data_IF_469285898705
#
_entry.id   IF_469285898705
#
_cell.length_a   1.000
_cell.length_b   1.000
_cell.length_c   1.000
_cell.angle_alpha   90.00
_cell.angle_beta   90.00
_cell.angle_gamma   90.00
#
_symmetry.space_group_name_H-M   'P 1'
#
loop_
_entity.id
_entity.type
_entity.pdbx_description
1 polymer ?
#
# COMPACT_ATOMS: atom_id res chain seq x y z
N UNK A 1 -21.57 -16.23 -30.22
CA UNK A 1 -21.03 -14.84 -30.31
C UNK A 1 -21.74 -14.19 -29.08
N UNK A 2 -20.67 -14.29 -27.72
CA UNK A 2 -21.22 -13.48 -26.65
C UNK A 2 -19.83 -12.75 -25.76
N UNK A 3 -18.80 -12.08 -26.00
CA UNK A 3 -18.07 -11.56 -25.66
C UNK A 3 -18.81 -10.82 -24.12
N UNK A 4 -18.55 -11.60 -23.15
CA UNK A 4 -19.48 -10.74 -21.65
C UNK A 4 -18.90 -11.25 -20.64
N UNK A 5 -18.31 -9.91 -20.30
CA UNK A 5 -17.85 -9.09 -19.31
C UNK A 5 -15.99 -9.27 -19.06
N UNK A 6 -15.99 -8.26 -19.46
CA UNK A 6 -14.78 -7.27 -19.05
C UNK A 6 -15.24 -6.89 -17.39
N UNK A 7 -14.52 -7.69 -16.41
CA UNK A 7 -14.22 -7.78 -14.82
C UNK A 7 -13.13 -7.22 -14.83
N UNK A 8 -12.65 -6.01 -15.11
CA UNK A 8 -11.60 -5.40 -14.73
C UNK A 8 -11.11 -4.95 -13.21
N UNK A 9 -11.08 -6.30 -12.54
CA UNK A 9 -10.38 -6.26 -11.17
C UNK A 9 -10.94 -4.78 -9.94
N UNK A 10 -12.03 -4.77 -10.02
CA UNK A 10 -12.30 -4.45 -8.37
C UNK A 10 -11.66 -4.61 -7.51
N UNK A 11 -10.39 -5.66 -7.24
CA UNK A 11 -9.79 -5.94 -5.99
C UNK A 11 -9.45 -4.62 -5.50
N UNK A 12 -10.34 -4.12 -4.30
CA UNK A 12 -10.04 -3.07 -3.49
C UNK A 12 -9.37 -3.91 -2.30
N UNK A 13 -7.87 -3.83 -2.01
CA UNK A 13 -7.26 -3.60 -0.91
C UNK A 13 -8.50 -3.41 0.32
N UNK A 14 -8.32 -4.62 1.17
CA UNK A 14 -9.47 -3.92 2.74
C UNK A 14 -8.08 -3.23 3.46
N UNK A 15 -8.32 -2.63 4.60
CA UNK A 15 -7.48 -2.28 5.67
C UNK A 15 -6.75 -3.31 6.46
N UNK A 16 -7.11 -4.62 6.49
CA UNK A 16 -6.30 -5.49 6.58
C UNK A 16 -5.17 -5.85 6.25
N UNK A 17 -5.81 -6.13 4.70
CA UNK A 17 -4.80 -6.30 3.96
C UNK A 17 -3.38 -5.62 3.53
N UNK A 18 -4.15 -4.26 3.59
CA UNK A 18 -3.10 -3.34 3.39
C UNK A 18 -1.95 -3.24 4.62
N UNK A 19 -2.30 -3.24 5.71
CA UNK A 19 -1.93 -3.40 6.65
C UNK A 19 -0.43 -4.52 6.97
N UNK A 20 -1.03 -5.69 6.25
CA UNK A 20 0.11 -6.66 6.11
C UNK A 20 0.98 -6.89 5.09
N UNK A 21 0.57 -6.04 4.02
CA UNK A 21 1.59 -5.67 2.88
C UNK A 21 2.29 -3.88 3.16
N UNK A 22 1.84 -3.50 4.42
CA UNK A 22 2.49 -1.93 4.46
C UNK A 22 3.93 -1.94 5.04
N UNK A 23 4.30 -2.81 6.13
CA UNK A 23 5.71 -2.75 6.32
C UNK A 23 6.23 -3.92 5.42
N UNK A 24 6.43 -4.42 4.37
CA UNK A 24 7.00 -4.10 3.23
C UNK A 24 7.02 -2.90 2.38
N UNK A 25 5.71 -2.47 2.13
CA UNK A 25 5.94 -1.01 1.35
C UNK A 25 6.65 -0.06 1.86
N UNK A 26 6.66 0.19 3.25
CA UNK A 26 7.43 1.13 4.11
C UNK A 26 8.60 0.83 4.10
N UNK A 27 8.90 -0.19 4.08
CA UNK A 27 10.85 -0.82 4.08
C UNK A 27 11.18 -0.75 3.01
N UNK A 28 10.35 -1.07 1.79
CA UNK A 28 10.92 -0.42 0.04
C UNK A 28 11.24 1.56 0.22
N UNK A 29 10.30 1.64 0.68
CA UNK A 29 10.39 3.11 0.29
C UNK A 29 11.05 3.58 1.11
N UNK A 30 11.42 2.87 2.31
CA UNK A 30 12.68 3.36 3.32
C UNK A 30 13.94 3.25 2.65
N UNK A 31 14.25 2.20 1.57
CA UNK A 31 15.25 1.52 1.02
C UNK A 31 15.11 2.87 -0.69
N UNK A 32 14.70 3.85 -0.70
CA UNK A 32 14.04 4.25 -1.44
C UNK A 32 14.00 3.36 -3.20
N UNK A 33 13.31 2.62 -2.61
CA UNK A 33 12.65 1.92 -4.06
C UNK A 33 11.41 2.53 -4.11
N UNK A 34 10.69 1.86 -5.57
CA UNK A 34 9.63 2.61 -5.86
C UNK A 34 8.52 1.96 -5.43
N UNK A 35 8.34 1.59 -4.33
CA UNK A 35 6.91 0.48 -3.83
C UNK A 35 5.82 1.16 -4.27
N UNK A 36 5.19 2.30 -4.80
CA UNK A 36 4.26 2.80 -5.11
C UNK A 36 3.87 2.06 -6.95
N UNK A 37 5.35 2.25 -7.12
CA UNK A 37 4.85 0.98 -8.61
C UNK A 37 4.44 -0.42 -8.17
N UNK A 38 5.59 -0.99 -7.25
CA UNK A 38 5.48 -2.00 -7.39
C UNK A 38 4.26 -2.77 -6.14
N UNK A 39 3.57 -2.06 -5.59
CA UNK A 39 2.36 -2.20 -4.49
C UNK A 39 1.46 -0.70 -5.16
N UNK A 40 0.85 -1.16 -6.07
CA UNK A 40 -0.08 0.41 -6.68
C UNK A 40 -1.07 0.42 -5.55
N UNK A 41 -1.83 -1.31 -5.62
CA UNK A 41 -2.95 -0.82 -4.50
C UNK A 41 -2.77 -0.58 -3.09
N UNK A 42 -1.95 -0.40 -2.37
CA UNK A 42 -1.54 -0.05 -1.55
C UNK A 42 -1.04 1.32 -1.46
N UNK A 43 -0.63 1.53 -2.33
CA UNK A 43 -0.46 3.40 -2.28
C UNK A 43 -2.15 4.15 -2.95
N UNK A 44 -2.69 3.08 -3.77
CA UNK A 44 -4.03 3.77 -4.19
C UNK A 44 -5.10 3.50 -2.86
N UNK A 45 -4.95 2.42 -2.05
CA UNK A 45 -5.99 2.41 -0.97
C UNK A 45 -5.44 4.08 0.32
N UNK A 46 -3.81 4.16 0.49
CA UNK A 46 -3.31 5.16 1.18
C UNK A 46 -3.84 6.18 1.01
N UNK A 47 -4.15 6.63 -0.62
CA UNK A 47 -5.03 7.72 -0.84
C UNK A 47 -6.26 8.11 -0.59
N UNK A 48 -7.15 6.81 -0.83
CA UNK A 48 -8.30 6.95 -0.54
C UNK A 48 -8.84 6.32 1.13
N UNK A 49 -7.85 5.83 1.65
CA UNK A 49 -7.82 5.68 3.26
C UNK A 49 -6.93 6.65 4.09
N UNK A 50 -7.82 7.66 4.85
CA UNK A 50 -6.74 8.37 6.14
C UNK A 50 -6.36 7.63 7.06
N UNK A 51 -7.26 6.35 7.41
CA UNK A 51 -6.86 5.75 8.77
C UNK A 51 -5.17 5.12 8.30
N UNK A 52 -5.27 4.32 7.59
CA UNK A 52 -4.38 3.81 6.76
C UNK A 52 -2.87 4.19 6.27
N UNK A 53 -3.33 5.98 6.18
CA UNK A 53 -1.99 6.75 5.64
C UNK A 53 -1.51 7.37 7.07
N UNK A 54 -2.02 7.46 8.27
CA UNK A 54 -2.09 7.65 9.48
C UNK A 54 -0.70 7.17 9.85
N UNK A 55 -1.72 5.42 10.01
CA UNK A 55 -0.44 4.11 10.16
C UNK A 55 0.57 3.89 9.16
N UNK A 56 0.42 4.35 8.20
CA UNK A 56 2.16 4.80 7.37
C UNK A 56 2.84 5.48 8.14
N UNK A 57 2.12 6.68 8.01
CA UNK A 57 3.60 7.83 8.12
C UNK A 57 3.75 7.39 9.88
N UNK A 58 2.91 6.95 10.77
CA UNK A 58 3.93 6.65 12.08
C UNK A 58 4.62 5.43 11.95
N UNK A 59 4.63 4.71 11.15
CA UNK A 59 5.47 3.43 10.44
C UNK A 59 6.68 3.79 10.34
N UNK A 60 6.56 4.61 9.20
CA UNK A 60 8.04 5.65 8.72
C UNK A 60 8.74 6.50 9.16
N UNK A 61 8.08 7.02 10.68
CA UNK A 61 8.61 7.70 11.42
C UNK A 61 9.28 6.83 12.47
N UNK A 62 8.86 5.71 13.02
CA UNK A 62 9.46 4.96 13.52
C UNK A 62 10.47 3.89 13.01
N UNK A 63 10.75 3.69 11.66
CA UNK A 63 11.09 3.10 11.12
C UNK A 63 12.61 4.23 10.48
N UNK A 64 12.47 5.61 10.23
CA UNK A 64 13.62 6.24 10.30
C UNK A 64 14.36 7.09 11.50
N UNK A 65 14.01 6.87 12.66
CA UNK A 65 13.86 7.27 14.32
C UNK A 65 14.50 6.06 14.62
N UNK A 66 14.61 4.80 13.99
CA UNK A 66 15.74 3.32 14.26
C UNK A 66 16.12 2.76 13.20
N UNK A 67 17.40 4.10 12.91
CA UNK A 67 18.16 3.22 11.91
C UNK A 67 19.10 2.20 12.25
N UNK A 68 18.82 0.93 11.82
CA UNK A 68 19.85 0.02 12.76
C UNK A 68 21.41 0.27 11.69
#
# INVERSE_FOLDING_TARGET
>A
MIKMIEKTQEVELSCDEVHRLLGEFAEMALRGEDAASLLPLVHHHLDTCPDCREEYDALMQILQASPD
#
